data_IF_330987639241
#
_entry.id   IF_330987639241
#
_cell.length_a   1.000
_cell.length_b   1.000
_cell.length_c   1.000
_cell.angle_alpha   90.00
_cell.angle_beta   90.00
_cell.angle_gamma   90.00
#
_symmetry.space_group_name_H-M   'P 1'
#
loop_
_entity.id
_entity.type
_entity.pdbx_description
1 polymer ?
#
# COMPACT_ATOMS: atom_id res chain seq x y z
N UNK A 1 -3.41 4.97 -11.88
CA UNK A 1 -3.79 4.32 -10.58
C UNK A 1 -3.14 5.27 -9.14
N UNK A 2 -4.35 5.30 -8.80
CA UNK A 2 -3.93 5.39 -6.71
C UNK A 2 -4.74 4.77 -5.74
N UNK A 3 -3.85 3.52 -4.69
CA UNK A 3 -4.23 3.27 -3.65
C UNK A 3 -4.44 4.12 -2.66
N UNK A 4 -5.50 3.70 -2.18
CA UNK A 4 -6.04 4.69 -0.82
C UNK A 4 -6.34 3.43 0.34
N UNK A 5 -5.41 4.05 1.20
CA UNK A 5 -5.25 3.20 2.51
C UNK A 5 -5.40 4.24 3.89
N UNK A 6 -5.57 3.23 5.37
CA UNK A 6 -5.08 3.90 6.68
C UNK A 6 -3.57 3.96 6.78
N UNK A 7 -3.21 4.89 7.39
CA UNK A 7 -1.81 4.84 8.26
C UNK A 7 -2.24 4.58 9.66
N UNK A 8 -1.58 3.59 10.52
CA UNK A 8 -1.69 3.46 12.41
C UNK A 8 -1.63 2.54 12.62
N UNK A 9 -1.44 2.68 14.21
CA UNK A 9 -0.11 1.94 15.25
C UNK A 9 0.40 0.19 14.73
N UNK A 10 -0.92 -0.38 14.04
CA UNK A 10 -0.78 -1.66 13.67
C UNK A 10 -0.57 -2.24 12.63
N UNK A 11 -0.07 -1.40 11.63
CA UNK A 11 0.32 -1.66 10.14
C UNK A 11 1.31 -2.08 10.25
N UNK A 12 1.63 -2.70 8.86
CA UNK A 12 2.74 -3.56 8.49
C UNK A 12 3.26 -3.12 7.48
N UNK A 13 4.33 -3.21 6.45
CA UNK A 13 5.02 -2.49 5.54
C UNK A 13 4.43 -4.02 4.45
N UNK A 14 3.87 -3.22 3.03
CA UNK A 14 3.53 -4.24 2.04
C UNK A 14 4.18 -3.98 1.29
N UNK A 15 4.03 -4.96 0.31
CA UNK A 15 5.07 -5.19 -1.43
C UNK A 15 4.17 -5.49 -2.23
N UNK A 16 4.51 -4.64 -3.48
CA UNK A 16 3.33 -4.24 -4.40
C UNK A 16 4.06 -4.42 -5.34
N UNK A 17 3.23 -5.25 -6.58
CA UNK A 17 3.99 -5.86 -7.45
C UNK A 17 2.46 -4.91 -8.93
N UNK A 18 2.95 -4.28 -10.07
CA UNK A 18 2.03 -4.11 -10.89
C UNK A 18 2.32 -4.68 -12.63
N UNK A 19 1.43 -5.82 -13.04
CA UNK A 19 2.10 -6.24 -14.20
C UNK A 19 3.18 -6.80 -13.95
N UNK A 20 3.63 -7.48 -12.80
CA UNK A 20 4.96 -8.24 -12.08
C UNK A 20 6.04 -7.31 -12.58
N UNK A 21 5.71 -5.82 -12.20
CA UNK A 21 6.88 -4.92 -11.65
C UNK A 21 6.46 -4.84 -10.75
N UNK A 22 7.93 -4.44 -9.70
CA UNK A 22 8.15 -4.32 -8.72
C UNK A 22 8.23 -3.05 -8.03
N UNK A 23 7.39 -2.24 -7.66
CA UNK A 23 7.19 -0.52 -7.83
C UNK A 23 8.48 -0.27 -6.25
N UNK A 24 8.02 -1.12 -5.42
CA UNK A 24 9.16 -1.22 -3.68
C UNK A 24 7.95 -1.80 -2.72
N UNK A 25 8.17 -0.86 -1.37
CA UNK A 25 7.39 -1.23 -0.47
C UNK A 25 7.31 0.24 0.25
N UNK A 26 5.66 -0.07 0.70
CA UNK A 26 5.44 0.67 1.37
C UNK A 26 4.81 0.57 2.63
N UNK A 27 5.39 1.41 3.61
CA UNK A 27 5.23 0.78 5.26
C UNK A 27 3.53 1.66 5.99
N UNK A 28 3.21 1.42 6.20
CA UNK A 28 1.87 1.87 6.52
C UNK A 28 1.50 2.20 8.02
N UNK A 29 2.73 2.07 9.00
CA UNK A 29 2.87 2.38 10.36
C UNK A 29 2.38 3.77 10.12
N UNK A 30 1.96 4.28 11.43
CA UNK A 30 2.01 5.60 12.16
C UNK A 30 1.74 5.56 13.07
N UNK A 31 2.11 6.20 14.45
CA UNK A 31 1.65 6.26 15.46
C UNK A 31 0.50 7.27 16.02
N UNK A 32 -0.67 7.50 15.01
CA UNK A 32 -1.48 8.13 14.75
C UNK A 32 -2.12 7.46 13.81
N UNK A 33 -3.74 7.26 13.81
CA UNK A 33 -4.43 6.96 12.81
C UNK A 33 -4.22 8.19 11.70
N UNK A 34 -4.02 8.46 10.38
CA UNK A 34 -3.90 8.84 9.16
C UNK A 34 -5.32 7.78 8.10
N UNK A 35 -6.29 8.61 8.05
CA UNK A 35 -6.88 8.32 7.31
C UNK A 35 -7.02 8.71 5.59
N UNK A 36 -7.24 7.85 4.50
CA UNK A 36 -7.23 8.24 3.25
C UNK A 36 -5.60 8.90 2.87
N UNK A 37 -4.95 8.11 3.53
CA UNK A 37 -3.51 8.07 2.67
C UNK A 37 -3.79 7.65 1.55
N UNK A 38 -2.91 8.11 0.63
CA UNK A 38 -2.78 7.31 -0.78
C UNK A 38 -1.21 7.45 -1.80
N UNK A 39 -1.08 6.04 -2.38
CA UNK A 39 0.25 6.57 -3.46
C UNK A 39 -0.24 6.08 -4.97
N UNK A 40 0.07 6.87 -5.50
CA UNK A 40 -0.17 7.57 -7.12
C UNK A 40 1.22 6.15 -7.77
N UNK A 41 0.44 5.61 -8.36
CA UNK A 41 1.38 4.44 -9.72
C UNK A 41 0.60 5.53 -10.59
N UNK A 42 1.98 5.82 -11.50
CA UNK A 42 1.93 6.76 -13.11
C UNK A 42 2.49 5.75 -13.91
N UNK A 43 2.47 6.23 -14.86
CA UNK A 43 3.00 5.60 -15.76
C UNK A 43 2.24 4.06 -16.39
N UNK A 44 1.34 3.73 -16.25
CA UNK A 44 0.91 2.29 -16.71
C UNK A 44 0.85 2.22 -18.34
N UNK A 45 -0.08 3.36 -18.79
CA UNK A 45 -0.42 3.80 -19.97
C UNK A 45 -2.04 2.95 -19.78
N UNK A 46 -2.76 3.00 -21.45
CA UNK A 46 -4.02 2.50 -21.15
C UNK A 46 -4.12 0.88 -21.44
N UNK A 47 -5.29 1.25 -20.81
CA UNK A 47 -5.56 -0.93 -20.73
C UNK A 47 -5.48 -1.46 -19.48
N UNK A 48 -5.77 -2.62 -18.88
CA UNK A 48 -6.09 -3.35 -17.70
C UNK A 48 -4.37 -3.73 -17.22
N UNK A 49 -4.69 -3.23 -16.06
CA UNK A 49 -3.83 -3.62 -15.29
C UNK A 49 -4.04 -4.20 -14.03
N UNK A 50 -2.91 -5.35 -13.81
CA UNK A 50 -2.88 -5.92 -12.38
C UNK A 50 -2.08 -5.62 -11.48
N UNK A 51 -2.35 -4.99 -10.10
CA UNK A 51 -2.05 -5.05 -9.05
C UNK A 51 -2.20 -5.85 -8.05
N UNK A 52 -0.83 -6.33 -7.67
CA UNK A 52 -0.89 -7.47 -6.27
C UNK A 52 -0.54 -6.77 -5.12
N UNK A 53 -1.17 -6.28 -3.71
CA UNK A 53 -0.39 -5.76 -2.77
C UNK A 53 -0.27 -7.14 -1.75
N UNK A 54 1.29 -7.34 -1.84
CA UNK A 54 1.31 -8.43 -0.11
C UNK A 54 2.01 -8.01 0.98
N UNK A 55 0.95 -8.77 2.08
CA UNK A 55 1.75 -7.86 3.71
C UNK A 55 3.02 -9.16 3.69
N UNK A 56 4.16 -8.15 3.52
CA UNK A 56 5.58 -8.72 3.83
C UNK A 56 5.93 -9.40 4.94
N UNK A 57 5.27 -9.72 5.88
CA UNK A 57 5.48 -9.91 7.45
C UNK A 57 6.62 -9.40 8.01
N UNK A 58 6.84 -7.94 7.83
CA UNK A 58 7.67 -7.40 7.91
C UNK A 58 6.55 -5.35 8.58
N UNK A 59 7.13 -5.19 9.11
CA UNK A 59 6.45 -3.75 9.96
C UNK A 59 7.99 -2.94 10.89
N UNK A 60 7.33 -2.03 10.89
CA UNK A 60 8.21 -0.88 11.61
C UNK A 60 8.25 -1.48 12.72
N UNK A 61 9.38 -1.10 13.60
CA UNK A 61 9.85 -1.51 14.95
C UNK A 61 8.84 -1.36 16.01
N UNK A 62 8.30 0.33 15.45
CA UNK A 62 7.29 1.02 16.93
C UNK A 62 5.68 0.45 16.62
N UNK A 63 5.61 -0.33 15.02
CA UNK A 63 4.20 -1.02 14.65
C UNK A 63 3.93 -2.12 15.89
N UNK A 64 2.68 -2.46 16.12
CA UNK A 64 2.34 -3.51 16.71
C UNK A 64 1.75 -5.12 16.68
N UNK A 65 1.21 -4.69 14.93
CA UNK A 65 1.40 -5.74 13.92
C UNK A 65 1.66 -5.77 12.74
N UNK A 66 1.39 -6.28 11.69
CA UNK A 66 1.24 -6.24 10.23
C UNK A 66 0.46 -6.13 9.21
N UNK A 67 -0.53 -6.03 10.03
CA UNK A 67 -1.73 -5.55 9.23
C UNK A 67 -1.74 -4.55 7.42
N UNK A 68 -1.98 -5.16 6.59
CA UNK A 68 -1.72 -3.84 5.85
C UNK A 68 -3.63 -4.01 5.27
N UNK A 69 -3.89 -2.07 4.38
CA UNK A 69 -5.11 -1.67 4.33
C UNK A 69 -4.80 -1.28 3.17
N UNK A 70 -6.20 -1.86 2.60
CA UNK A 70 -6.89 -1.67 1.14
C UNK A 70 -8.12 -0.92 1.31
N UNK A 71 -8.45 0.33 1.58
CA UNK A 71 -9.38 1.00 1.16
C UNK A 71 -10.23 1.63 0.05
N UNK A 72 -9.56 1.57 -1.05
CA UNK A 72 -9.76 2.22 -2.40
C UNK A 72 -8.54 2.02 -3.23
N UNK A 73 -9.45 1.76 -4.60
CA UNK A 73 -8.67 1.97 -6.07
C UNK A 73 -8.98 2.94 -6.81
N UNK A 74 -8.48 3.97 -7.10
CA UNK A 74 -9.52 5.21 -7.84
C UNK A 74 -8.41 5.25 -9.22
N UNK A 75 -9.03 4.65 -10.49
CA UNK A 75 -8.53 4.70 -11.91
C UNK A 75 -9.16 5.54 -12.83
N UNK A 76 -8.55 6.14 -13.92
CA UNK A 76 -8.80 7.32 -14.65
C UNK A 76 -8.69 7.01 -15.92
#
# INVERSE_FOLDING_TARGET
MTWVYTKTYNRGIAAIAIDGVNPGTIDLYSASTQWQQSTVFTNLGAGVHTIHISVTGVKNLSSSDYYVDADAFIVQ
#
